data_IF_393351661810
#
_entry.id   IF_393351661810
#
_cell.length_a   1.000
_cell.length_b   1.000
_cell.length_c   1.000
_cell.angle_alpha   90.00
_cell.angle_beta   90.00
_cell.angle_gamma   90.00
#
_symmetry.space_group_name_H-M   'P 1'
#
loop_
_entity.id
_entity.type
_entity.pdbx_description
1 polymer ?
#
# COMPACT_ATOMS: atom_id res chain seq x y z
N UNK A 1 32.53 -43.69 28.41
CA UNK A 1 32.32 -42.72 29.20
C UNK A 1 31.82 -41.40 28.92
N UNK A 2 31.16 -40.83 29.16
CA UNK A 2 30.56 -39.67 29.11
C UNK A 2 31.13 -38.35 29.53
N UNK A 3 31.42 -37.31 28.95
CA UNK A 3 31.98 -35.75 29.14
C UNK A 3 30.38 -35.17 29.48
N UNK A 4 30.16 -35.05 30.80
CA UNK A 4 29.08 -34.46 31.33
C UNK A 4 29.31 -32.54 31.32
N UNK A 5 27.96 -32.15 29.79
CA UNK A 5 28.51 -30.57 29.82
C UNK A 5 27.33 -30.02 30.95
N UNK A 6 27.67 -29.01 31.71
CA UNK A 6 27.05 -28.25 32.28
C UNK A 6 26.01 -27.15 31.14
N UNK A 7 24.89 -27.37 31.30
CA UNK A 7 23.82 -26.43 30.96
C UNK A 7 23.50 -25.54 32.20
N UNK A 8 24.18 -24.59 31.73
CA UNK A 8 23.21 -23.87 32.60
C UNK A 8 22.43 -23.17 32.61
N UNK A 9 20.85 -23.88 33.09
CA UNK A 9 19.75 -23.56 32.97
C UNK A 9 19.24 -22.07 33.35
N UNK A 10 18.68 -21.30 32.51
CA UNK A 10 17.88 -20.19 33.13
C UNK A 10 16.94 -20.42 34.34
N UNK A 11 17.25 -19.15 35.16
CA UNK A 11 16.45 -19.37 36.51
C UNK A 11 14.91 -19.02 35.94
N UNK A 12 14.17 -19.84 37.38
CA UNK A 12 12.68 -19.82 37.65
C UNK A 12 12.11 -18.25 37.54
N UNK A 13 12.89 -17.37 37.80
CA UNK A 13 12.65 -16.06 37.80
C UNK A 13 12.30 -15.45 36.10
N UNK A 14 13.17 -15.85 35.75
CA UNK A 14 13.34 -15.37 33.86
C UNK A 14 12.14 -16.33 33.35
N UNK A 15 11.98 -16.96 33.61
CA UNK A 15 11.04 -18.42 33.21
C UNK A 15 9.01 -17.12 33.50
N UNK A 16 9.09 -16.97 34.86
CA UNK A 16 8.09 -16.28 35.10
C UNK A 16 7.69 -14.89 34.72
N UNK A 17 8.26 -14.29 34.06
CA UNK A 17 8.31 -12.88 33.42
C UNK A 17 7.73 -13.07 32.12
N UNK A 18 8.20 -13.89 31.51
CA UNK A 18 7.53 -13.95 30.36
C UNK A 18 5.83 -14.43 30.25
N UNK A 19 5.38 -15.17 31.00
CA UNK A 19 3.85 -15.86 30.59
C UNK A 19 3.13 -14.83 30.87
N UNK A 20 2.92 -13.58 31.49
CA UNK A 20 1.99 -12.77 32.31
C UNK A 20 2.04 -11.28 31.31
N UNK A 21 2.38 -10.71 30.72
CA UNK A 21 1.99 -10.34 29.48
C UNK A 21 1.03 -10.56 28.85
N UNK A 22 -0.57 -10.35 28.59
CA UNK A 22 -1.53 -11.05 27.54
C UNK A 22 -1.50 -10.34 26.74
N UNK A 23 -1.02 -11.01 25.52
CA UNK A 23 -0.27 -10.82 24.39
C UNK A 23 -1.56 -10.53 23.58
N UNK A 24 -2.30 -9.54 23.75
CA UNK A 24 -3.47 -9.35 22.86
C UNK A 24 -2.97 -9.26 21.62
N UNK A 25 -3.39 -10.51 20.55
CA UNK A 25 -3.01 -10.09 19.56
C UNK A 25 -4.32 -9.15 18.82
N UNK A 26 -3.48 -8.11 18.12
CA UNK A 26 -3.98 -6.75 17.35
C UNK A 26 -4.91 -7.77 16.44
N UNK A 27 -6.17 -7.92 16.63
CA UNK A 27 -7.70 -8.12 15.51
C UNK A 27 -8.18 -7.08 15.34
N UNK A 28 -7.14 -7.15 13.53
CA UNK A 28 -8.17 -5.14 13.38
C UNK A 28 -7.03 -4.96 12.20
N UNK A 29 -7.36 -3.12 12.01
CA UNK A 29 -6.99 -2.63 11.36
C UNK A 29 -5.59 -2.17 12.17
N UNK A 30 -4.61 -2.70 12.12
CA UNK A 30 -2.87 -2.45 12.74
C UNK A 30 -2.07 -1.70 12.15
N UNK A 31 -1.54 -1.46 12.43
CA UNK A 31 -0.56 -0.17 11.96
C UNK A 31 0.91 -0.35 11.68
N UNK A 32 1.23 -1.24 10.73
CA UNK A 32 3.23 -1.35 10.36
C UNK A 32 4.12 -1.15 12.16
N UNK A 33 3.90 0.32 12.92
CA UNK A 33 4.56 0.56 13.41
C UNK A 33 3.84 -0.19 15.11
N UNK A 34 2.39 -0.23 15.17
CA UNK A 34 2.12 -1.24 16.48
C UNK A 34 2.44 -2.97 16.31
N UNK A 35 2.50 -3.46 14.78
CA UNK A 35 2.59 -4.85 14.66
C UNK A 35 4.32 -5.18 15.02
N UNK A 36 5.04 -4.15 14.69
CA UNK A 36 6.59 -4.19 14.94
C UNK A 36 6.44 -4.42 16.63
N UNK A 37 6.04 -3.09 17.05
CA UNK A 37 6.21 -2.75 18.70
C UNK A 37 5.59 -3.99 19.45
N UNK A 38 4.51 -4.57 19.00
CA UNK A 38 3.87 -5.74 19.59
C UNK A 38 4.41 -7.09 19.37
N UNK A 39 5.65 -7.15 18.14
CA UNK A 39 6.03 -8.28 18.07
C UNK A 39 5.41 -9.46 17.06
N UNK A 40 4.40 -9.01 16.25
CA UNK A 40 3.53 -9.86 15.68
C UNK A 40 3.65 -9.20 14.05
N UNK A 41 4.53 -8.50 13.40
CA UNK A 41 4.78 -8.51 12.57
C UNK A 41 5.07 -9.35 11.36
N UNK A 42 4.99 -10.26 10.45
CA UNK A 42 5.30 -10.90 9.85
C UNK A 42 6.56 -10.07 8.93
N UNK A 43 7.85 -9.86 9.31
CA UNK A 43 9.08 -9.25 8.28
C UNK A 43 9.15 -10.19 6.63
N UNK A 44 8.45 -9.01 5.81
CA UNK A 44 8.66 -9.43 4.00
C UNK A 44 9.61 -8.03 3.63
N UNK A 45 10.29 -7.53 4.48
CA UNK A 45 10.83 -6.43 4.26
C UNK A 45 12.03 -6.39 3.25
N UNK A 46 12.70 -7.54 3.17
CA UNK A 46 13.25 -8.29 1.84
C UNK A 46 12.96 -8.56 0.54
N UNK A 47 11.39 -8.61 0.00
CA UNK A 47 10.69 -8.56 -0.98
C UNK A 47 10.41 -7.17 -1.56
N UNK A 48 9.96 -6.52 -0.41
CA UNK A 48 9.25 -4.98 -0.52
C UNK A 48 10.75 -4.46 -0.55
N UNK A 49 11.95 -4.80 -0.80
CA UNK A 49 13.07 -3.57 -0.96
C UNK A 49 13.42 -4.08 -2.37
N UNK A 50 12.95 -5.54 -2.98
CA UNK A 50 13.53 -5.45 -4.29
C UNK A 50 12.21 -5.29 -5.50
N UNK A 51 11.11 -5.00 -4.74
CA UNK A 51 9.53 -3.98 -5.05
C UNK A 51 10.62 -2.43 -5.41
N UNK A 52 11.01 -2.06 -4.58
CA UNK A 52 12.06 -0.56 -4.98
C UNK A 52 12.73 -0.46 -5.89
N UNK A 53 13.54 -1.53 -6.12
CA UNK A 53 14.57 -1.75 -7.43
C UNK A 53 13.85 -1.77 -8.64
N UNK A 54 12.47 -1.97 -8.87
CA UNK A 54 11.66 -1.82 -10.17
C UNK A 54 11.01 -0.47 -10.49
N UNK A 55 10.75 -0.25 -11.34
CA UNK A 55 10.95 1.16 -12.11
C UNK A 55 9.45 0.73 -13.33
N UNK A 56 8.53 1.78 -13.38
CA UNK A 56 7.97 1.89 -14.07
C UNK A 56 7.00 0.65 -14.07
N UNK A 57 6.99 0.36 -13.22
CA UNK A 57 5.87 -1.05 -13.06
C UNK A 57 4.63 -1.23 -11.97
N UNK A 58 3.28 -1.66 -12.87
CA UNK A 58 2.23 -1.79 -12.46
C UNK A 58 1.74 -3.19 -11.80
N UNK A 59 1.75 -3.41 -10.39
CA UNK A 59 1.41 -3.94 -9.47
C UNK A 59 -0.21 -4.37 -9.35
N UNK A 60 -0.76 -5.45 -9.60
CA UNK A 60 -2.06 -5.62 -9.74
C UNK A 60 -2.60 -6.19 -8.53
N UNK A 61 -2.77 -6.87 -7.13
CA UNK A 61 -3.20 -7.37 -6.15
C UNK A 61 -4.59 -7.71 -6.17
N UNK A 62 -5.06 -8.53 -7.17
CA UNK A 62 -6.71 -9.51 -6.54
C UNK A 62 -6.78 -10.83 -5.92
N UNK A 63 -7.01 -10.85 -4.75
CA UNK A 63 -7.01 -12.38 -3.67
C UNK A 63 -7.58 -12.05 -2.60
N UNK A 64 -7.98 -13.01 -2.09
CA UNK A 64 -8.72 -13.34 -0.79
C UNK A 64 -8.87 -12.15 0.12
N UNK A 65 -10.05 -12.07 1.24
CA UNK A 65 -10.44 -11.08 2.11
C UNK A 65 -9.61 -11.67 3.17
N UNK A 66 -9.26 -10.44 3.74
CA UNK A 66 -8.31 -10.69 5.34
C UNK A 66 -6.47 -11.28 5.45
N UNK A 67 -6.44 -11.05 4.27
CA UNK A 67 -4.70 -11.13 3.91
C UNK A 67 -3.78 -9.99 4.26
N UNK A 68 -4.10 -9.31 5.27
CA UNK A 68 -3.10 -8.17 5.65
C UNK A 68 -2.73 -7.14 4.66
N UNK A 69 -3.51 -6.70 3.66
CA UNK A 69 -3.07 -6.14 2.26
C UNK A 69 -2.91 -4.46 3.03
N UNK A 70 -3.75 -3.74 3.91
CA UNK A 70 -3.76 -2.53 4.16
C UNK A 70 -2.31 -2.54 5.16
N UNK A 71 -2.18 -3.84 5.80
CA UNK A 71 -0.93 -3.71 6.48
C UNK A 71 0.57 -3.79 5.47
N UNK A 72 0.90 -4.38 4.46
CA UNK A 72 1.58 -4.16 3.57
C UNK A 72 1.77 -3.18 2.62
N UNK A 73 0.85 -2.21 2.05
CA UNK A 73 0.54 -0.82 1.77
C UNK A 73 1.27 -0.35 3.13
N UNK A 74 0.72 -0.36 4.10
CA UNK A 74 1.17 0.51 5.23
C UNK A 74 2.60 0.46 5.55
N UNK A 75 3.27 -0.63 5.21
CA UNK A 75 4.79 -1.09 4.95
C UNK A 75 5.97 -0.12 4.39
N UNK A 76 4.71 -0.06 2.97
CA UNK A 76 5.48 0.08 1.63
C UNK A 76 5.15 1.54 2.09
N UNK A 77 4.30 2.47 2.73
CA UNK A 77 4.39 3.62 2.57
C UNK A 77 5.23 4.34 4.00
N UNK A 78 5.25 3.70 4.84
CA UNK A 78 6.53 4.29 5.75
C UNK A 78 7.85 4.01 5.53
N UNK A 79 7.93 2.75 4.54
CA UNK A 79 9.82 2.53 4.13
C UNK A 79 9.77 3.75 2.76
N UNK A 80 8.45 4.30 2.36
CA UNK A 80 8.79 5.18 1.34
C UNK A 80 8.96 6.88 1.91
N UNK A 81 8.18 6.94 3.04
CA UNK A 81 8.83 7.89 3.89
C UNK A 81 10.12 7.48 4.85
N UNK A 82 10.69 7.24 4.38
CA UNK A 82 11.93 6.58 5.18
C UNK A 82 12.50 6.63 6.41
N UNK A 83 10.88 5.93 7.02
CA UNK A 83 11.41 5.79 8.71
C UNK A 83 12.09 4.55 9.06
N UNK A 84 13.46 4.33 8.69
CA UNK A 84 14.21 3.80 8.78
C UNK A 84 14.20 3.33 10.46
N UNK A 85 14.20 4.10 11.17
CA UNK A 85 14.19 3.10 12.52
C UNK A 85 13.06 2.55 13.17
N UNK A 86 12.42 2.70 12.29
CA UNK A 86 11.02 1.59 12.47
C UNK A 86 10.99 0.32 12.28
N UNK A 87 12.05 0.00 10.76
CA UNK A 87 12.59 -1.37 10.66
C UNK A 87 14.06 -1.83 11.50
N UNK A 88 14.16 -1.42 12.44
CA UNK A 88 15.42 -2.24 12.63
C UNK A 88 15.48 -3.49 13.39
N UNK A 89 14.69 -4.04 13.19
CA UNK A 89 14.59 -5.44 13.75
C UNK A 89 14.08 -6.20 12.25
N UNK A 90 13.74 -5.75 11.27
CA UNK A 90 13.33 -5.80 9.86
C UNK A 90 14.53 -5.97 9.04
N UNK A 91 14.37 -7.11 7.90
CA UNK A 91 15.73 -7.33 6.91
C UNK A 91 15.91 -6.26 6.22
N UNK A 92 14.95 -5.38 6.12
CA UNK A 92 15.51 -4.25 5.16
C UNK A 92 16.45 -2.98 5.99
N UNK A 93 16.23 -3.29 6.88
CA UNK A 93 17.11 -2.02 7.52
C UNK A 93 18.82 -3.09 7.42
N UNK A 94 19.32 -4.42 7.42
CA UNK A 94 20.16 -5.10 7.60
C UNK A 94 20.55 -5.02 6.10
N UNK A 95 20.03 -4.37 5.40
CA UNK A 95 20.22 -4.79 3.76
C UNK A 95 20.91 -2.84 3.88
N UNK A 96 22.26 -3.39 3.39
CA UNK A 96 23.52 -1.82 3.40
C UNK A 96 23.30 -1.65 1.93
N UNK A 97 22.77 -2.10 0.88
CA UNK A 97 22.69 -1.15 -0.61
C UNK A 97 21.25 -0.37 -0.35
N UNK A 98 20.04 -0.85 0.55
CA UNK A 98 18.90 0.10 0.52
C UNK A 98 19.27 1.65 0.75
N UNK A 99 19.24 2.85 0.25
CA UNK A 99 19.04 3.78 0.53
C UNK A 99 18.23 4.60 1.46
N UNK A 100 17.18 4.14 1.91
CA UNK A 100 16.49 5.06 2.34
C UNK A 100 15.95 6.18 1.40
N UNK A 101 15.76 5.90 0.21
CA UNK A 101 15.44 7.48 -0.57
C UNK A 101 13.99 7.63 -0.26
N UNK A 102 13.28 8.49 -0.11
CA UNK A 102 11.91 9.25 0.24
C UNK A 102 11.60 9.53 -0.89
N UNK A 103 10.02 8.89 -1.28
CA UNK A 103 9.46 8.80 -2.17
C UNK A 103 8.16 9.91 -1.87
N UNK A 104 7.56 10.76 -2.77
CA UNK A 104 6.32 11.19 -2.37
C UNK A 104 5.37 9.90 -2.78
N UNK A 105 4.12 9.64 -1.94
CA UNK A 105 2.71 8.72 -2.16
C UNK A 105 1.74 9.30 -2.44
N UNK A 106 0.98 8.35 -3.09
CA UNK A 106 -0.35 9.30 -3.66
C UNK A 106 -1.03 7.70 -3.22
N UNK A 107 -1.91 7.94 -1.77
CA UNK A 107 -2.34 6.49 -1.27
C UNK A 107 -4.00 7.18 -1.04
N UNK A 108 -5.12 6.00 -2.04
CA UNK A 108 -6.42 6.06 -1.93
C UNK A 108 -6.71 5.14 -1.08
N UNK A 109 -7.51 4.85 -0.67
CA UNK A 109 -8.20 3.97 -0.05
C UNK A 109 -10.01 4.01 -0.66
N UNK A 110 -10.11 3.12 -1.24
CA UNK A 110 -11.64 3.49 -1.53
C UNK A 110 -13.29 2.91 -1.38
N UNK A 111 -12.54 2.13 0.09
CA UNK A 111 -13.83 1.73 0.76
C UNK A 111 -14.21 2.93 1.96
N UNK A 112 -13.46 4.22 1.64
CA UNK A 112 -13.70 5.83 2.38
C UNK A 112 -14.30 6.37 1.88
N UNK A 113 -14.20 6.08 0.49
CA UNK A 113 -14.93 7.38 -0.66
C UNK A 113 -16.41 7.04 -0.65
N UNK A 114 -17.09 8.22 -1.09
CA UNK A 114 -18.36 8.64 -1.26
C UNK A 114 -18.78 7.90 -2.86
N UNK A 115 -19.37 7.03 -2.69
CA UNK A 115 -19.93 6.05 -4.49
C UNK A 115 -21.49 6.46 -4.29
N UNK A 116 -22.57 7.36 -3.73
CA UNK A 116 -23.53 6.80 -4.37
C UNK A 116 -24.65 7.41 -5.58
N UNK A 117 -22.94 7.92 -6.00
CA UNK A 117 -23.14 7.92 -7.66
C UNK A 117 -22.23 8.50 -8.24
N UNK A 118 -21.83 8.42 -9.90
CA UNK A 118 -20.28 8.81 -10.51
C UNK A 118 -19.72 10.21 -9.78
N UNK A 119 -20.93 10.95 -9.81
CA UNK A 119 -20.03 12.17 -9.66
C UNK A 119 -19.93 12.42 -7.98
N UNK A 120 -20.23 11.77 -7.00
CA UNK A 120 -20.31 11.65 -5.87
C UNK A 120 -18.55 10.97 -5.49
N UNK A 121 -18.45 10.02 -6.47
CA UNK A 121 -17.26 9.33 -6.18
C UNK A 121 -16.47 9.76 -7.05
N UNK A 122 -16.40 10.87 -8.01
CA UNK A 122 -15.41 11.79 -8.93
C UNK A 122 -15.10 12.82 -7.59
N UNK A 123 -16.10 13.48 -7.03
CA UNK A 123 -15.81 14.64 -6.01
C UNK A 123 -14.88 13.92 -5.03
N UNK A 124 -15.65 12.87 -4.11
CA UNK A 124 -14.85 12.20 -3.23
C UNK A 124 -13.42 11.88 -3.50
N UNK A 125 -12.85 11.71 -4.95
CA UNK A 125 -11.31 11.28 -5.51
C UNK A 125 -10.28 13.03 -5.02
N UNK A 126 -11.34 14.08 -6.15
CA UNK A 126 -10.61 15.04 -6.34
C UNK A 126 -10.17 15.57 -4.79
N UNK A 127 -11.57 15.75 -4.12
CA UNK A 127 -10.75 16.29 -2.84
C UNK A 127 -9.71 15.21 -2.32
N UNK A 128 -9.93 13.59 -2.11
CA UNK A 128 -8.45 12.88 -1.43
C UNK A 128 -7.18 13.71 -2.17
N UNK A 129 -7.36 13.74 -3.52
CA UNK A 129 -6.20 13.78 -4.31
C UNK A 129 -5.93 15.31 -3.52
N UNK A 130 -6.75 16.37 -3.46
CA UNK A 130 -6.02 17.87 -2.85
C UNK A 130 -5.74 17.54 -1.40
N UNK A 131 -6.29 16.64 -0.87
CA UNK A 131 -5.73 16.86 0.92
C UNK A 131 -4.22 16.03 0.34
N UNK A 132 -3.71 15.17 -0.24
CA UNK A 132 -2.48 14.48 -0.48
C UNK A 132 -1.58 15.67 -0.53
N UNK A 133 -2.39 16.83 -1.74
CA UNK A 133 -1.38 17.59 -2.50
C UNK A 133 -1.10 18.92 -1.03
N UNK A 134 -2.17 18.80 -0.10
CA UNK A 134 -2.17 19.60 1.26
C UNK A 134 -0.85 18.59 2.20
N UNK A 135 -0.83 17.65 2.32
CA UNK A 135 0.07 16.81 2.73
C UNK A 135 1.25 17.20 2.59
N UNK A 136 1.73 17.46 1.35
CA UNK A 136 3.19 17.60 0.57
C UNK A 136 3.49 19.12 0.08
N UNK A 137 2.56 20.31 0.76
CA UNK A 137 2.81 21.73 0.30
C UNK A 137 2.43 22.23 -0.67
N UNK A 138 1.67 21.40 -1.63
CA UNK A 138 1.19 21.51 -3.07
C UNK A 138 0.06 22.91 -3.32
N UNK A 139 0.81 23.65 -3.59
CA UNK A 139 -0.01 24.90 -4.23
C UNK A 139 -1.56 24.43 -5.53
N UNK A 140 -2.43 24.26 -4.73
CA UNK A 140 -3.48 23.76 -5.46
C UNK A 140 -4.03 24.19 -6.46
N UNK A 141 -3.83 25.88 -6.50
CA UNK A 141 -4.17 26.61 -7.45
C UNK A 141 -3.66 26.30 -8.96
N UNK A 142 -2.18 25.72 -9.05
CA UNK A 142 -1.61 25.33 -10.10
C UNK A 142 -2.35 23.90 -10.71
N UNK A 143 -3.32 23.09 -9.89
CA UNK A 143 -3.98 22.27 -10.10
C UNK A 143 -5.44 22.18 -10.26
N UNK A 144 -5.84 23.58 -10.62
CA UNK A 144 -7.27 23.80 -10.37
C UNK A 144 -7.30 24.24 -12.02
N UNK A 145 -8.13 24.02 -12.60
CA UNK A 145 -8.91 23.91 -14.39
C UNK A 145 -8.86 25.27 -14.44
N UNK A 146 -8.80 25.69 -15.41
CA UNK A 146 -9.37 27.42 -16.24
C UNK A 146 -10.59 27.23 -16.36
N UNK A 147 -11.27 26.35 -16.87
CA UNK A 147 -12.49 26.04 -17.58
C UNK A 147 -12.99 24.93 -16.77
N UNK A 148 -14.70 25.03 -16.45
CA UNK A 148 -15.28 23.74 -15.39
C UNK A 148 -15.04 23.66 -14.11
N UNK A 149 -15.68 22.35 -13.25
CA UNK A 149 -15.29 21.85 -12.23
C UNK A 149 -13.54 20.90 -12.65
N UNK A 150 -13.27 21.00 -11.85
CA UNK A 150 -11.99 19.91 -11.35
C UNK A 150 -12.55 18.05 -11.94
N UNK A 151 -11.78 17.97 -12.65
CA UNK A 151 -12.24 16.24 -12.51
C UNK A 151 -10.98 15.07 -12.06
N UNK A 152 -11.57 14.28 -11.92
CA UNK A 152 -10.45 13.04 -11.00
C UNK A 152 -9.20 13.02 -11.72
N UNK A 153 -9.41 12.85 -13.39
CA UNK A 153 -8.42 12.88 -14.35
C UNK A 153 -7.33 13.94 -14.05
N UNK A 154 -7.89 14.89 -14.22
CA UNK A 154 -6.74 16.20 -14.45
C UNK A 154 -6.05 16.19 -13.23
N UNK A 155 -6.71 16.30 -12.18
CA UNK A 155 -6.42 16.28 -10.77
C UNK A 155 -5.17 15.19 -10.40
N UNK A 156 -5.20 14.34 -10.82
CA UNK A 156 -4.15 13.37 -10.80
C UNK A 156 -3.30 13.22 -11.12
N UNK A 157 -3.40 13.33 -12.74
CA UNK A 157 -1.89 14.08 -13.56
C UNK A 157 -1.44 15.13 -13.08
N UNK A 158 -2.19 16.39 -13.26
CA UNK A 158 -1.54 17.49 -12.05
C UNK A 158 -0.63 17.28 -10.99
N UNK A 159 -1.43 16.36 -9.98
CA UNK A 159 -0.70 15.85 -8.62
C UNK A 159 0.58 15.14 -8.78
N UNK A 160 0.49 14.43 -9.60
CA UNK A 160 1.55 13.60 -10.23
C UNK A 160 2.83 14.28 -11.04
N UNK A 161 2.34 15.27 -11.48
CA UNK A 161 3.09 16.41 -12.33
C UNK A 161 4.31 17.07 -11.01
N UNK A 162 3.29 17.58 -10.25
CA UNK A 162 3.53 18.80 -8.77
C UNK A 162 5.18 17.78 -8.08
N UNK A 163 4.36 16.16 -7.70
CA UNK A 163 5.14 15.63 -6.59
C UNK A 163 6.34 15.43 -7.22
N UNK A 164 6.72 15.29 -8.52
CA UNK A 164 7.76 15.11 -9.58
C UNK A 164 8.82 16.22 -9.36
N UNK A 165 8.53 17.49 -8.58
CA UNK A 165 8.89 18.95 -8.83
C UNK A 165 9.33 19.17 -7.08
N UNK A 166 8.88 17.85 -6.28
CA UNK A 166 9.06 18.79 -4.36
C UNK A 166 10.77 18.40 -4.35
N UNK A 167 11.77 18.64 -5.11
CA UNK A 167 13.44 18.78 -5.23
C UNK A 167 13.81 17.99 -4.52
N UNK A 168 14.90 18.08 -4.07
CA UNK A 168 16.11 16.60 -3.51
C UNK A 168 15.49 16.18 -2.59
N UNK A 169 14.48 16.16 -1.69
CA UNK A 169 14.43 15.25 -0.38
C UNK A 169 13.63 14.30 -1.23
N UNK A 170 13.25 14.34 -2.07
CA UNK A 170 12.25 13.19 -2.59
C UNK A 170 12.77 12.97 -3.94
N UNK A 171 12.56 11.49 -4.40
CA UNK A 171 12.39 11.10 -5.57
C UNK A 171 11.28 11.82 -6.42
N UNK A 172 12.17 11.84 -7.74
CA UNK A 172 10.94 11.82 -8.97
C UNK A 172 9.91 11.48 -9.11
N UNK A 173 10.02 10.12 -9.32
CA UNK A 173 8.69 9.64 -9.14
C UNK A 173 8.17 9.13 -7.90
N UNK A 174 6.58 9.73 -8.01
CA UNK A 174 5.77 9.16 -6.79
C UNK A 174 5.23 7.46 -7.31
N UNK A 175 4.99 6.99 -6.05
CA UNK A 175 4.60 5.84 -5.68
C UNK A 175 2.82 6.27 -5.56
N UNK A 176 1.93 5.20 -6.18
CA UNK A 176 1.17 5.25 -6.61
C UNK A 176 0.05 3.70 -5.22
N UNK A 177 -0.65 4.18 -4.49
CA UNK A 177 -1.38 2.68 -3.74
C UNK A 177 -2.77 3.04 -3.57
N UNK A 178 -3.43 1.89 -4.15
CA UNK A 178 -4.74 2.03 -4.03
C UNK A 178 -4.84 0.61 -3.34
N UNK A 179 -6.03 0.88 -2.15
CA UNK A 179 -6.47 -0.23 -1.24
C UNK A 179 -7.94 -0.31 -1.87
N UNK A 180 -8.63 -1.23 -1.95
CA UNK A 180 -10.07 -1.93 -1.84
C UNK A 180 -10.45 -1.55 -3.24
N UNK A 181 -9.73 -0.96 -4.60
CA UNK A 181 -10.68 -0.62 -5.75
C UNK A 181 -11.96 -0.54 -6.10
N UNK A 182 -11.95 -1.76 -5.79
CA UNK A 182 -13.52 -2.64 -6.01
C UNK A 182 -14.52 -2.26 -5.05
N UNK A 183 -14.01 -1.47 -3.85
CA UNK A 183 -14.93 -1.18 -2.97
C UNK A 183 -16.47 -0.13 -3.65
N UNK A 184 -16.29 0.23 -4.09
CA UNK A 184 -17.21 1.30 -4.62
C UNK A 184 -18.60 0.42 -5.46
N UNK A 185 -17.99 -0.05 -6.50
CA UNK A 185 -18.72 -1.00 -7.18
C UNK A 185 -19.33 -2.11 -6.23
N UNK A 186 -18.67 -2.71 -5.30
CA UNK A 186 -19.30 -3.91 -4.25
C UNK A 186 -20.57 -3.36 -3.66
N UNK A 187 -20.28 -2.25 -3.40
CA UNK A 187 -21.48 -1.32 -2.24
C UNK A 187 -22.79 -0.64 -2.73
N UNK A 188 -22.33 -0.33 -4.17
CA UNK A 188 -23.72 0.05 -4.62
C UNK A 188 -24.58 -0.39 -5.32
N UNK A 189 -25.78 0.40 -5.52
CA UNK A 189 -27.08 -0.04 -6.29
C UNK A 189 -27.18 0.21 -7.70
N UNK A 190 -27.98 -0.77 -8.42
CA UNK A 190 -28.18 -1.08 -9.74
C UNK A 190 -27.72 -0.19 -10.94
N UNK A 191 -28.93 0.98 -10.10
CA UNK A 191 -29.18 2.08 -11.12
C UNK A 191 -27.83 3.09 -10.40
N UNK A 192 -26.86 2.97 -10.00
CA UNK A 192 -25.51 3.56 -9.75
C UNK A 192 -24.26 2.86 -10.12
N UNK A 193 -24.59 1.59 -10.59
CA UNK A 193 -22.96 0.92 -11.29
C UNK A 193 -22.62 1.55 -12.69
N UNK A 194 -23.63 1.93 -13.35
CA UNK A 194 -23.06 2.69 -14.47
C UNK A 194 -21.88 3.42 -14.40
N UNK A 195 -22.66 4.59 -13.42
CA UNK A 195 -22.06 5.80 -13.35
C UNK A 195 -20.80 5.69 -12.47
N UNK A 196 -20.38 4.97 -11.62
CA UNK A 196 -19.42 4.59 -10.91
C UNK A 196 -18.52 3.93 -11.61
N UNK A 197 -19.23 2.52 -12.53
CA UNK A 197 -18.11 1.94 -13.44
C UNK A 197 -16.87 3.18 -14.12
N UNK A 198 -18.03 4.20 -15.21
CA UNK A 198 -17.71 4.80 -16.02
C UNK A 198 -16.57 6.03 -15.20
N UNK A 199 -16.60 6.34 -13.93
CA UNK A 199 -15.67 6.91 -13.17
C UNK A 199 -13.98 6.40 -13.33
N UNK A 200 -14.55 5.02 -12.63
CA UNK A 200 -13.52 4.29 -12.51
C UNK A 200 -12.72 3.45 -13.34
N UNK A 201 -13.56 3.27 -14.57
CA UNK A 201 -12.75 3.57 -15.99
C UNK A 201 -11.69 4.71 -16.51
N UNK A 202 -12.47 5.78 -16.37
CA UNK A 202 -11.55 6.96 -16.53
C UNK A 202 -10.55 6.70 -16.01
N UNK A 203 -10.67 7.19 -14.39
CA UNK A 203 -9.49 7.07 -13.49
C UNK A 203 -8.53 5.86 -13.95
N UNK A 204 -8.76 4.39 -13.84
CA UNK A 204 -7.63 3.66 -14.46
C UNK A 204 -6.93 3.58 -15.61
N UNK A 205 -7.65 4.49 -17.16
CA UNK A 205 -7.08 4.58 -17.94
C UNK A 205 -5.78 6.29 -17.96
N UNK A 206 -6.19 6.84 -17.08
CA UNK A 206 -5.31 7.49 -16.68
C UNK A 206 -3.59 7.12 -15.91
N UNK A 207 -3.92 6.30 -14.75
CA UNK A 207 -3.14 5.69 -13.79
C UNK A 207 -2.87 5.02 -15.01
N UNK A 208 -2.64 4.49 -15.83
CA UNK A 208 -2.11 3.26 -16.77
C UNK A 208 -1.04 4.57 -17.82
N UNK A 209 -1.79 5.92 -18.33
CA UNK A 209 -1.23 6.63 -19.39
C UNK A 209 0.28 7.00 -18.41
N UNK A 210 -0.08 7.39 -17.08
CA UNK A 210 1.08 8.21 -16.22
C UNK A 210 1.73 6.49 -15.14
N UNK A 211 1.82 5.44 -16.15
CA UNK A 211 2.93 4.82 -15.29
C UNK A 211 4.48 4.72 -15.72
N UNK A 212 4.94 5.29 -16.40
CA UNK A 212 6.12 5.87 -16.59
C UNK A 212 6.54 7.19 -15.79
N UNK A 213 5.89 7.78 -15.28
CA UNK A 213 6.44 8.95 -14.40
C UNK A 213 5.91 8.50 -13.22
N UNK A 214 4.97 7.38 -12.14
CA UNK A 214 5.51 6.91 -11.01
C UNK A 214 6.85 5.48 -11.01
N UNK A 215 7.50 5.40 -9.59
CA UNK A 215 8.01 4.43 -9.31
C UNK A 215 7.04 3.23 -9.32
N UNK A 216 6.43 2.80 -9.35
CA UNK A 216 5.43 1.49 -9.13
C UNK A 216 3.61 2.49 -8.95
N UNK A 217 2.71 1.62 -9.15
CA UNK A 217 1.50 1.57 -8.95
C UNK A 217 0.80 0.53 -8.64
N UNK A 218 0.23 0.36 -7.10
CA UNK A 218 0.09 -1.05 -6.31
C UNK A 218 -1.54 -0.64 -6.26
N UNK A 219 -1.98 -1.81 -6.65
CA UNK A 219 -3.55 -1.63 -6.67
C UNK A 219 -4.03 -2.86 -5.93
N UNK A 220 -4.92 -2.99 -4.92
CA UNK A 220 -5.35 -4.13 -4.15
C UNK A 220 -6.93 -4.08 -4.15
N UNK A 221 -7.64 -5.24 -4.00
CA UNK A 221 -8.80 -5.26 -4.50
C UNK A 221 -9.74 -7.02 -4.16
N UNK A 222 -10.21 -7.43 -3.63
CA UNK A 222 -11.35 -8.69 -3.92
C UNK A 222 -11.42 -9.17 -4.92
N UNK A 223 -12.42 -8.59 -6.03
CA UNK A 223 -13.06 -8.83 -7.08
C UNK A 223 -12.51 -8.54 -8.12
N UNK A 224 -12.38 -9.38 -9.15
CA UNK A 224 -11.46 -9.07 -10.69
C UNK A 224 -12.64 -8.50 -11.55
N UNK A 225 -13.31 -7.36 -11.38
CA UNK A 225 -13.69 -6.32 -12.19
C UNK A 225 -12.96 -6.39 -13.29
N UNK A 226 -13.19 -6.67 -14.71
CA UNK A 226 -12.65 -6.69 -15.96
C UNK A 226 -12.83 -5.19 -16.20
N UNK A 227 -12.38 -4.08 -15.61
CA UNK A 227 -12.16 -2.68 -16.45
C UNK A 227 -11.24 -3.02 -17.50
N UNK A 228 -12.22 -2.83 -18.79
CA UNK A 228 -12.10 -2.92 -20.40
C UNK A 228 -11.12 -1.70 -20.48
N UNK A 229 -9.84 -2.31 -20.46
CA UNK A 229 -8.80 -1.18 -20.65
C UNK A 229 -7.49 -1.85 -19.73
N UNK A 230 -8.16 -2.25 -18.69
CA UNK A 230 -6.59 -2.53 -17.35
C UNK A 230 -5.28 -3.30 -17.85
N UNK A 231 -5.95 -4.22 -19.16
CA UNK A 231 -5.36 -5.73 -19.21
C UNK A 231 -4.11 -5.68 -20.37
N UNK A 232 -4.12 -4.34 -21.11
CA UNK A 232 -2.82 -4.60 -22.01
C UNK A 232 -1.63 -3.49 -22.26
N UNK A 233 -1.15 -3.77 -20.77
CA UNK A 233 0.02 -2.79 -20.16
C UNK A 233 1.01 -4.13 -19.83
N UNK A 234 1.75 -3.85 -19.44
CA UNK A 234 3.21 -5.16 -18.65
C UNK A 234 2.73 -5.21 -17.16
N UNK A 235 1.01 -5.73 -17.24
CA UNK A 235 0.55 -6.44 -15.39
C UNK A 235 1.62 -7.53 -15.17
N UNK A 236 2.58 -7.04 -14.26
CA UNK A 236 2.59 -8.68 -13.80
C UNK A 236 1.92 -8.79 -12.71
N UNK A 237 0.99 -9.80 -12.96
CA UNK A 237 0.16 -10.47 -11.90
C UNK A 237 1.07 -10.93 -11.22
N UNK A 238 1.71 -10.34 -9.67
CA UNK A 238 2.30 -10.71 -8.77
C UNK A 238 2.47 -12.00 -9.21
N UNK A 239 3.93 -13.10 -9.88
CA UNK A 239 3.37 -13.89 -10.72
C UNK A 239 3.26 -15.30 -8.91
N UNK A 240 2.52 -16.29 -9.37
CA UNK A 240 2.22 -17.63 -8.06
C UNK A 240 3.45 -17.82 -7.63
N UNK A 241 4.90 -17.46 -8.08
CA UNK A 241 5.99 -18.01 -7.48
C UNK A 241 6.05 -16.66 -6.06
N UNK A 242 5.96 -15.49 -6.63
CA UNK A 242 6.15 -14.42 -5.39
C UNK A 242 4.59 -14.41 -4.26
N UNK A 243 3.84 -14.58 -5.07
CA UNK A 243 2.30 -15.50 -4.27
C UNK A 243 2.54 -16.57 -3.27
N UNK A 244 3.29 -17.45 -4.05
CA UNK A 244 3.20 -18.70 -3.04
C UNK A 244 4.35 -18.03 -1.93
N UNK A 245 5.01 -17.88 -1.99
CA UNK A 245 6.04 -17.03 -0.83
C UNK A 245 5.40 -16.15 0.22
N UNK A 246 4.36 -15.27 -0.22
CA UNK A 246 3.52 -14.70 0.10
C UNK A 246 2.36 -14.88 1.15
N UNK A 247 1.80 -15.76 -0.06
CA UNK A 247 0.76 -16.80 0.60
C UNK A 247 0.94 -18.02 1.81
N UNK A 248 2.08 -18.27 1.34
CA UNK A 248 2.45 -19.60 2.74
C UNK A 248 2.58 -18.83 4.35
N UNK A 249 2.67 -18.29 4.35
CA UNK A 249 3.43 -17.52 5.44
C UNK A 249 2.51 -16.62 6.32
N UNK A 250 1.23 -16.47 6.14
CA UNK A 250 0.34 -15.54 6.99
C UNK A 250 -0.81 -16.30 7.66
N UNK A 251 -0.88 -18.08 7.79
CA UNK A 251 -1.21 -18.41 8.97
C UNK A 251 -0.31 -18.94 9.84
N UNK A 252 -0.19 -18.02 11.27
CA UNK A 252 0.22 -18.89 12.31
C UNK A 252 -0.66 -19.64 13.13
N UNK A 253 -1.49 -20.25 12.21
CA UNK A 253 -2.22 -21.79 13.03
C UNK A 253 -1.13 -22.02 13.33
N UNK A 254 -1.09 -22.60 15.13
CA UNK A 254 -0.39 -23.54 16.16
C UNK A 254 -0.40 -24.46 15.34
N UNK A 255 0.89 -25.70 15.04
CA UNK A 255 0.86 -26.31 15.32
C UNK A 255 1.16 -26.60 16.96
N UNK A 256 -0.05 -26.87 17.14
CA UNK A 256 0.09 -28.12 18.17
C UNK A 256 0.35 -29.80 18.12
#
# INVERSE_FOLDING_TARGET
MEYKKKDKGLSNEEQQGIATRGVRIPIGKSSTKQMIETGFYADKTDYISKLFEDEGTYYFFTRPRRFGKSLLLDTIDQIAKGNKKLFKTCAIYRDKKYKWKKYPVIWLNFSKLSAKTGSSLEASLVKKLYDIADDYDIDKSKMQPIIGPPTVNDTLSDLIRALQKLGSNYASQPMILIDEYDSPLISCEKDQYEGILSVLSSFFKVLKGSQKDCKFIFVTGVTKFHLSGLTSGRILPMTYHCMKIMQRCWVIQKRI
#
